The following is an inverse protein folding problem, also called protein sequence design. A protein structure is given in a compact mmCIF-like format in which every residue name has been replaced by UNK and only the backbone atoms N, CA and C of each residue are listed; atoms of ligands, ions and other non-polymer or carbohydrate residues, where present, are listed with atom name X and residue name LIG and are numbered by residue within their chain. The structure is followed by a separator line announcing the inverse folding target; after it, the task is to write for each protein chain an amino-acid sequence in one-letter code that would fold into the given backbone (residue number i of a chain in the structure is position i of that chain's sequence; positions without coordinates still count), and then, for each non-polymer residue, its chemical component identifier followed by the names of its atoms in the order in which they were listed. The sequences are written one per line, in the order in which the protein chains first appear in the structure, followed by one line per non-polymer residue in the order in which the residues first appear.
data_IF_366047276331
#
_entry.id   IF_366047276331
#
_cell.length_a   1.000
_cell.length_b   1.000
_cell.length_c   1.000
_cell.angle_alpha   90.00
_cell.angle_beta   90.00
_cell.angle_gamma   90.00
#
_symmetry.space_group_name_H-M   'P 1'
#
loop_
_entity.id
_entity.type
_entity.pdbx_description
1 polymer ?
#
# COMPACT_ATOMS: atom_id res chain seq x y z
N UNK A 1 -0.09 -13.52 -9.77
CA UNK A 1 0.41 -11.84 -9.43
C UNK A 1 0.89 -10.92 -10.87
N UNK A 2 0.22 -9.57 -11.24
CA UNK A 2 1.13 -9.30 -12.21
C UNK A 2 1.48 -7.91 -11.63
N UNK A 3 2.36 -7.57 -12.72
CA UNK A 3 2.79 -6.08 -12.38
C UNK A 3 2.08 -5.14 -13.20
N UNK A 4 1.60 -3.86 -12.70
CA UNK A 4 0.78 -2.59 -13.83
C UNK A 4 2.10 -1.60 -12.81
N UNK A 5 2.24 -1.22 -14.29
CA UNK A 5 2.93 0.37 -14.51
C UNK A 5 2.53 1.48 -14.72
N UNK A 6 3.00 2.52 -13.89
CA UNK A 6 2.05 3.88 -14.21
C UNK A 6 1.90 4.40 -15.91
N UNK A 7 3.12 4.77 -16.12
CA UNK A 7 3.21 5.05 -17.65
C UNK A 7 2.44 4.48 -18.61
N UNK A 8 2.35 2.76 -18.40
CA UNK A 8 1.34 2.05 -19.02
C UNK A 8 -0.25 2.53 -18.85
N UNK A 9 -0.59 2.68 -17.81
CA UNK A 9 -2.19 3.18 -17.53
C UNK A 9 -2.72 4.21 -18.01
N UNK A 10 -1.79 5.49 -18.38
CA UNK A 10 -1.65 6.66 -19.07
C UNK A 10 -1.88 6.01 -20.64
N UNK A 11 -1.44 5.20 -20.78
CA UNK A 11 -1.43 5.18 -22.58
C UNK A 11 -2.46 4.02 -22.82
N UNK A 12 -2.70 3.31 -22.04
CA UNK A 12 -3.63 2.21 -22.44
C UNK A 12 -5.19 2.08 -21.87
N UNK A 13 -5.19 3.27 -21.13
CA UNK A 13 -6.47 3.17 -20.38
C UNK A 13 -7.49 5.29 -20.90
N UNK A 14 -6.75 5.53 -21.74
CA UNK A 14 -7.55 6.54 -22.48
C UNK A 14 -8.09 7.66 -21.43
N UNK A 15 -6.96 7.99 -20.10
CA UNK A 15 -7.77 8.33 -19.30
C UNK A 15 -7.55 9.83 -19.48
N UNK A 16 -8.12 11.33 -19.22
CA UNK A 16 -8.42 12.29 -18.92
C UNK A 16 -6.56 13.05 -18.70
N UNK A 17 -5.87 13.31 -19.50
CA UNK A 17 -4.40 13.31 -19.36
C UNK A 17 -4.50 14.78 -17.97
N UNK A 18 -5.71 15.49 -18.83
CA UNK A 18 -5.66 16.77 -17.88
C UNK A 18 -5.98 16.61 -16.30
N UNK A 19 -6.59 15.70 -16.05
CA UNK A 19 -6.77 15.24 -14.60
C UNK A 19 -5.95 14.08 -13.67
N UNK A 20 -5.26 13.57 -14.43
CA UNK A 20 -3.85 12.47 -14.06
C UNK A 20 -2.78 13.27 -13.91
N UNK A 21 -2.43 14.01 -14.77
CA UNK A 21 -1.21 14.25 -14.65
C UNK A 21 -1.01 15.69 -13.44
N UNK A 22 -0.01 15.22 -12.65
CA UNK A 22 0.92 15.78 -12.32
C UNK A 22 1.91 15.76 -13.67
N UNK A 23 2.49 17.17 -14.16
CA UNK A 23 3.27 16.98 -15.06
C UNK A 23 4.50 16.25 -15.12
N UNK A 24 4.50 15.26 -16.39
CA UNK A 24 5.30 14.32 -16.06
C UNK A 24 6.89 14.41 -16.09
N UNK A 25 7.11 15.85 -16.11
CA UNK A 25 8.78 16.06 -16.20
C UNK A 25 8.87 16.39 -14.65
N UNK A 26 8.11 15.47 -13.70
CA UNK A 26 8.36 15.70 -12.30
C UNK A 26 8.76 14.40 -11.66
N UNK A 27 8.39 13.37 -12.45
CA UNK A 27 8.73 11.96 -12.26
C UNK A 27 10.19 11.48 -11.70
N UNK A 28 10.89 11.01 -10.83
CA UNK A 28 11.97 10.66 -10.64
C UNK A 28 12.10 9.44 -11.50
N UNK A 29 11.39 8.51 -10.76
CA UNK A 29 11.21 7.10 -10.90
C UNK A 29 10.12 6.44 -11.02
N UNK A 30 10.40 4.78 -11.68
CA UNK A 30 8.18 4.43 -12.56
C UNK A 30 7.61 4.32 -10.85
N UNK A 31 6.88 4.60 -11.11
CA UNK A 31 5.86 3.76 -9.93
C UNK A 31 5.14 2.22 -10.51
N UNK A 32 5.16 0.82 -9.79
CA UNK A 32 4.50 -0.04 -10.29
C UNK A 32 3.57 -0.25 -8.82
N UNK A 33 2.72 -1.68 -9.07
CA UNK A 33 2.09 -2.10 -8.30
C UNK A 33 1.83 -3.42 -9.01
N UNK A 34 1.72 -4.74 -7.42
CA UNK A 34 1.48 -5.70 -7.62
C UNK A 34 0.25 -6.31 -7.78
N UNK A 35 -0.88 -6.43 -8.43
CA UNK A 35 -2.26 -7.00 -8.19
C UNK A 35 -2.45 -8.25 -8.91
N UNK A 36 -3.34 -8.52 -8.83
CA UNK A 36 -4.55 -9.53 -9.43
C UNK A 36 -5.55 -9.27 -10.47
N UNK A 37 -5.82 -9.73 -11.27
CA UNK A 37 -6.65 -9.23 -12.35
C UNK A 37 -8.24 -8.51 -11.88
N UNK A 38 -9.09 -9.34 -10.60
CA UNK A 38 -9.78 -8.92 -10.19
C UNK A 38 -9.66 -7.48 -9.30
N UNK A 39 -8.38 -7.08 -8.72
CA UNK A 39 -7.72 -6.23 -7.36
C UNK A 39 -7.51 -4.98 -8.90
N UNK A 40 -6.93 -5.26 -10.06
CA UNK A 40 -6.70 -4.19 -10.86
C UNK A 40 -7.88 -3.35 -11.70
N UNK A 41 -9.18 -4.62 -11.92
CA UNK A 41 -9.73 -3.69 -12.01
C UNK A 41 -10.49 -2.62 -11.26
N UNK A 42 -10.13 -2.96 -10.50
CA UNK A 42 -10.81 -2.24 -8.52
C UNK A 42 -10.05 -0.89 -8.10
N UNK A 43 -8.93 -0.87 -8.74
CA UNK A 43 -7.58 0.16 -8.43
C UNK A 43 -7.99 1.17 -9.76
N UNK A 44 -8.10 0.34 -10.72
CA UNK A 44 -8.48 1.55 -12.33
C UNK A 44 -9.46 2.44 -12.31
N UNK A 45 -10.57 1.35 -11.29
CA UNK A 45 -12.35 1.84 -10.96
C UNK A 45 -12.15 3.04 -10.67
N UNK A 46 -11.40 2.91 -9.29
CA UNK A 46 -11.00 4.22 -8.37
C UNK A 46 -10.21 4.96 -9.33
N UNK A 47 -9.58 4.67 -9.63
CA UNK A 47 -8.84 6.03 -10.43
C UNK A 47 -9.92 6.75 -11.54
N UNK A 48 -10.32 5.79 -12.38
CA UNK A 48 -11.02 6.28 -13.26
C UNK A 48 -12.20 7.12 -12.51
N UNK A 49 -12.86 6.82 -11.45
CA UNK A 49 -14.18 7.92 -9.85
C UNK A 49 -13.43 8.64 -10.11
N UNK A 50 -12.40 9.02 -9.55
CA UNK A 50 -11.63 10.69 -9.37
C UNK A 50 -11.48 11.57 -10.40
N UNK A 51 -11.73 10.99 -12.02
CA UNK A 51 -11.04 12.06 -12.18
C UNK A 51 -12.67 12.29 -13.41
N UNK A 52 -14.12 11.37 -12.38
CA UNK A 52 -14.92 12.23 -12.99
C UNK A 52 -15.43 13.77 -12.73
N UNK A 53 -15.76 14.82 -13.37
CA UNK A 53 -16.50 16.03 -12.91
C UNK A 53 -17.69 15.80 -11.49
N UNK A 54 -17.79 16.72 -11.24
CA UNK A 54 -18.70 16.71 -10.40
C UNK A 54 -18.63 15.74 -9.11
N UNK A 55 -18.17 14.73 -9.31
CA UNK A 55 -18.00 14.04 -7.57
C UNK A 55 -16.45 14.82 -6.75
N UNK A 56 -17.15 15.85 -5.53
CA UNK A 56 -16.80 16.51 -4.31
C UNK A 56 -16.53 15.79 -3.58
N UNK A 57 -15.07 15.20 -2.71
CA UNK A 57 -14.91 14.44 -1.66
C UNK A 57 -14.25 12.98 -2.51
N UNK A 58 -13.88 12.66 -0.96
CA UNK A 58 -12.62 11.25 -1.44
C UNK A 58 -11.19 11.45 -0.95
N UNK A 59 -10.69 10.63 -0.57
CA UNK A 59 -9.29 9.96 -0.57
C UNK A 59 -8.33 10.21 -1.95
N UNK A 60 -7.34 10.07 -1.70
CA UNK A 60 -6.57 10.27 -3.46
C UNK A 60 -6.60 9.10 -3.66
N UNK A 61 -6.87 8.13 -4.98
CA UNK A 61 -6.79 7.05 -5.41
C UNK A 61 -5.51 6.36 -5.24
N UNK A 62 -5.21 5.22 -4.46
CA UNK A 62 -3.90 4.59 -4.10
C UNK A 62 -2.74 4.42 -5.13
N UNK A 63 -3.50 4.38 -6.33
CA UNK A 63 -2.63 4.63 -7.80
C UNK A 63 -2.04 5.90 -7.66
N UNK A 64 -2.70 6.70 -7.97
CA UNK A 64 -2.24 8.44 -7.34
C UNK A 64 -1.33 8.52 -6.46
N UNK A 65 -1.56 8.59 -5.64
CA UNK A 65 -0.50 8.16 -4.63
C UNK A 65 0.81 7.81 -4.86
N UNK A 66 1.11 6.25 -5.68
CA UNK A 66 2.10 6.04 -5.81
C UNK A 66 2.87 6.71 -6.72
N UNK A 67 2.16 7.40 -7.61
CA UNK A 67 2.96 8.51 -8.66
C UNK A 67 3.72 9.75 -8.28
N UNK A 68 2.87 10.25 -7.21
CA UNK A 68 3.08 11.17 -6.76
C UNK A 68 4.74 11.10 -5.65
N UNK A 69 4.39 9.86 -5.05
CA UNK A 69 5.90 9.04 -4.50
C UNK A 69 6.80 8.56 -5.10
N UNK A 70 6.80 8.14 -6.22
CA UNK A 70 7.78 8.36 -7.48
C UNK A 70 7.90 9.77 -8.22
N UNK A 71 8.13 10.72 -7.88
CA UNK A 71 7.93 12.13 -8.32
C UNK A 71 8.74 12.88 -6.74
N UNK A 72 8.86 11.87 -5.76
CA UNK A 72 9.93 12.90 -4.25
C UNK A 72 11.06 12.62 -4.92
N UNK A 73 11.79 13.75 -4.46
CA UNK A 73 13.22 14.03 -4.49
C UNK A 73 13.60 12.81 -3.85
N UNK A 74 15.33 11.81 -4.46
CA UNK A 74 15.95 11.31 -3.85
C UNK A 74 15.35 9.97 -3.99
N UNK A 75 14.54 9.39 -4.13
CA UNK A 75 14.19 8.15 -4.14
C UNK A 75 14.35 7.30 -5.23
N UNK A 76 14.79 6.43 -4.81
CA UNK A 76 15.48 5.19 -5.60
C UNK A 76 14.88 4.16 -5.88
N UNK A 77 15.23 3.82 -7.23
CA UNK A 77 14.76 2.64 -7.86
C UNK A 77 12.89 2.46 -8.32
N UNK A 78 11.95 2.61 -7.90
CA UNK A 78 11.10 2.64 -8.14
C UNK A 78 9.92 2.79 -6.51
N UNK A 79 8.29 3.51 -7.01
CA UNK A 79 7.43 3.65 -6.00
C UNK A 79 6.57 2.38 -6.00
N UNK A 80 6.38 1.15 -5.28
CA UNK A 80 5.80 -0.24 -5.25
C UNK A 80 4.96 0.03 -4.37
N UNK A 81 3.41 -0.44 -4.70
CA UNK A 81 2.17 -0.60 -4.26
C UNK A 81 1.98 -2.27 -3.78
N UNK A 82 2.02 -2.54 -2.99
CA UNK A 82 1.89 -4.17 -2.89
C UNK A 82 0.27 -4.43 -3.08
N UNK A 83 0.15 -5.81 -2.89
CA UNK A 83 -1.13 -5.81 -3.45
C UNK A 83 -2.20 -5.86 -2.65
N UNK A 84 -2.14 -5.64 -1.42
CA UNK A 84 -3.26 -4.72 0.05
C UNK A 84 -2.90 -3.13 -0.45
N UNK A 85 -2.58 -2.43 -1.71
CA UNK A 85 -2.66 -1.16 -1.69
C UNK A 85 -3.70 -0.28 -1.43
N UNK A 86 -3.64 0.68 -0.76
CA UNK A 86 -4.90 1.21 -1.07
C UNK A 86 -5.08 2.94 -0.66
N UNK A 87 -5.63 3.37 -0.58
CA UNK A 87 -5.92 4.96 -0.70
C UNK A 87 -5.39 5.45 1.03
N UNK A 88 -4.40 6.26 1.39
CA UNK A 88 -3.99 6.64 2.62
C UNK A 88 -3.52 8.26 2.90
N UNK A 89 -2.19 8.86 3.48
CA UNK A 89 -1.96 10.02 3.77
C UNK A 89 -0.80 10.17 3.31
N UNK A 90 -0.98 11.15 2.07
CA UNK A 90 -0.20 11.22 0.94
C UNK A 90 1.18 10.23 0.65
N UNK A 91 1.29 9.06 1.10
CA UNK A 91 1.84 7.59 0.70
C UNK A 91 0.32 6.92 0.64
N UNK A 92 0.50 5.77 -0.53
CA UNK A 92 -1.04 4.73 -0.39
C UNK A 92 -0.42 3.75 0.85
N UNK A 93 -1.34 3.47 1.56
CA UNK A 93 -1.02 2.33 2.81
C UNK A 93 -0.90 1.03 1.68
N UNK A 94 0.99 0.48 1.93
CA UNK A 94 1.15 -0.94 1.28
C UNK A 94 2.27 -0.12 0.01
N UNK A 95 2.41 0.81 0.23
CA UNK A 95 3.37 1.74 -0.48
C UNK A 95 4.63 1.54 0.03
N UNK A 96 5.53 1.28 -0.71
CA UNK A 96 7.23 1.26 -0.44
C UNK A 96 8.37 2.39 -1.45
N UNK A 97 8.66 2.57 -0.59
CA UNK A 97 9.94 3.75 -1.37
C UNK A 97 10.86 3.96 -0.69
N UNK A 98 12.47 3.84 -1.56
CA UNK A 98 13.28 3.67 -0.66
C UNK A 98 14.03 5.59 -1.56
N UNK A 99 14.85 5.92 -0.21
CA UNK A 99 15.63 7.21 -0.62
C UNK A 99 17.20 6.88 -0.29
N UNK A 100 17.86 8.17 -1.35
CA UNK A 100 19.25 7.80 -0.98
C UNK A 100 19.75 8.64 0.03
N UNK A 101 20.49 7.79 1.27
CA UNK A 101 20.68 8.74 1.98
C UNK A 101 21.91 9.83 1.72
N UNK A 102 22.57 9.42 0.65
CA UNK A 102 23.96 10.45 0.35
C UNK A 102 23.38 11.75 -0.65
N UNK A 103 22.36 11.57 -0.78
CA UNK A 103 21.77 12.63 -1.32
C UNK A 103 21.00 13.90 -0.41
N UNK A 104 21.96 15.00 -1.07
CA UNK A 104 21.00 15.98 0.08
C UNK A 104 19.71 16.53 0.07
N UNK A 105 19.03 16.03 -1.29
CA UNK A 105 17.81 16.26 -1.86
C UNK A 105 16.74 15.20 -1.18
N UNK A 106 17.11 14.28 -0.49
CA UNK A 106 16.18 13.20 0.08
C UNK A 106 15.51 13.41 1.04
N UNK A 107 14.44 13.13 0.98
CA UNK A 107 13.28 13.64 1.75
C UNK A 107 12.76 12.30 3.18
N UNK A 108 12.44 12.47 4.08
CA UNK A 108 11.86 11.71 5.05
C UNK A 108 10.13 12.37 4.88
N UNK A 109 9.84 11.86 4.57
CA UNK A 109 7.83 11.91 4.96
C UNK A 109 7.25 11.51 5.89
N UNK A 110 6.73 11.77 6.91
CA UNK A 110 6.00 11.02 7.83
C UNK A 110 4.66 10.30 7.72
N UNK A 111 4.65 10.77 6.40
CA UNK A 111 3.04 10.08 5.58
C UNK A 111 3.34 8.61 5.20
N UNK A 112 4.70 8.41 4.89
CA UNK A 112 5.21 7.66 4.39
C UNK A 112 5.48 6.23 5.67
N UNK A 113 5.66 6.81 6.65
CA UNK A 113 5.78 5.72 7.86
C UNK A 113 4.29 5.44 8.07
N UNK A 114 3.50 6.20 8.68
CA UNK A 114 1.89 6.16 9.14
C UNK A 114 2.11 7.13 10.33
N UNK A 115 0.56 6.99 10.87
CA UNK A 115 0.13 7.75 12.06
C UNK A 115 0.36 7.05 13.41
N UNK A 116 0.20 5.55 12.92
CA UNK A 116 0.74 3.98 13.93
C UNK A 116 1.77 3.95 13.78
N UNK A 117 3.14 4.42 14.34
CA UNK A 117 4.49 4.23 14.32
C UNK A 117 4.65 3.17 14.66
N UNK A 118 5.43 2.01 14.03
CA UNK A 118 6.11 0.77 13.88
C UNK A 118 4.37 -0.21 14.28
N UNK A 119 3.21 -0.10 13.92
CA UNK A 119 2.63 -0.27 14.06
C UNK A 119 2.90 -2.22 13.44
N UNK A 120 2.28 -3.09 14.42
CA UNK A 120 2.78 -4.48 13.91
C UNK A 120 1.98 -5.45 14.35
N UNK A 121 3.22 -6.82 14.05
CA UNK A 121 2.33 -7.94 14.49
C UNK A 121 3.26 -9.09 15.67
N UNK A 122 3.07 -9.20 16.68
CA UNK A 122 3.83 -10.25 16.78
C UNK A 122 3.01 -11.50 17.55
N UNK A 123 4.08 -12.65 16.81
CA UNK A 123 3.27 -13.79 16.81
C UNK A 123 4.25 -14.22 17.78
N UNK A 124 3.32 -14.99 19.19
CA UNK A 124 3.90 -16.30 20.38
C UNK A 124 3.21 -17.73 19.83
N UNK A 125 4.77 -18.49 19.69
CA UNK A 125 4.29 -19.54 19.88
C UNK A 125 4.11 -20.44 21.04
N UNK A 126 2.96 -21.01 21.21
CA UNK A 126 3.04 -22.01 22.95
C UNK A 126 2.99 -23.46 22.18
N UNK A 127 3.22 -24.66 23.09
CA UNK A 127 3.15 -26.26 23.14
C UNK A 127 1.74 -25.97 23.71
N UNK A 128 0.39 -25.47 23.47
CA UNK A 128 -1.39 -25.65 23.54
C UNK A 128 -1.45 -25.57 22.67
N UNK A 129 -2.21 -26.70 21.98
CA UNK A 129 -3.97 -27.16 21.44
C UNK A 129 -4.64 -26.19 21.74
N UNK A 130 -5.53 -25.93 20.47
CA UNK A 130 -6.47 -24.81 20.10
C UNK A 130 -7.35 -25.10 21.20
N UNK A 131 -7.65 -26.63 21.44
CA UNK A 131 -8.78 -27.18 22.62
C UNK A 131 -8.33 -26.66 23.98
N UNK A 132 -7.14 -26.18 23.80
CA UNK A 132 -6.66 -25.83 25.31
C UNK A 132 -7.01 -24.30 25.85
N UNK A 133 -6.89 -23.81 24.76
CA UNK A 133 -7.25 -21.94 24.46
C UNK A 133 -8.87 -21.18 24.72
N UNK A 134 -9.24 -22.26 23.82
CA UNK A 134 -11.07 -21.87 23.67
C UNK A 134 -11.67 -21.86 24.58
N UNK A 135 -11.36 -23.00 25.81
CA UNK A 135 -12.52 -22.85 27.21
C UNK A 135 -11.72 -21.66 28.06
N UNK A 136 -10.63 -20.91 27.76
CA UNK A 136 -10.23 -19.93 28.93
C UNK A 136 -9.98 -18.57 27.96
N UNK A 137 -10.28 -18.17 27.15
CA UNK A 137 -10.52 -17.38 26.22
C UNK A 137 -11.18 -15.79 26.92
N UNK A 138 -10.89 -15.34 27.36
CA UNK A 138 -11.36 -14.10 27.93
C UNK A 138 -11.02 -12.76 27.12
N UNK A 139 -9.90 -12.78 26.74
CA UNK A 139 -9.58 -11.72 25.51
C UNK A 139 -9.51 -11.95 24.05
N UNK A 140 -9.93 -11.23 23.41
CA UNK A 140 -9.85 -11.29 21.98
C UNK A 140 -8.58 -11.72 21.25
N UNK A 141 -7.75 -12.90 21.39
CA UNK A 141 -6.40 -12.83 21.08
C UNK A 141 -7.29 -14.32 19.89
N UNK A 142 -6.39 -13.85 18.38
CA UNK A 142 -6.64 -14.53 17.67
C UNK A 142 -5.87 -16.13 17.97
N UNK A 143 -6.42 -16.96 17.73
CA UNK A 143 -5.76 -18.35 18.01
C UNK A 143 -5.85 -19.51 16.45
N UNK A 144 -4.52 -19.57 16.31
CA UNK A 144 -4.48 -20.46 14.84
C UNK A 144 -3.47 -21.55 15.36
N UNK A 145 -3.77 -22.55 14.47
CA UNK A 145 -3.18 -24.05 14.80
C UNK A 145 -2.10 -23.66 13.85
N UNK A 146 -0.63 -23.90 14.49
CA UNK A 146 0.51 -24.18 13.51
C UNK A 146 0.22 -25.33 12.70
N UNK A 147 1.42 -25.37 11.59
CA UNK A 147 1.75 -27.05 11.11
C UNK A 147 1.75 -27.90 11.84
N UNK A 148 2.06 -28.15 13.08
CA UNK A 148 2.16 -28.95 13.99
C UNK A 148 0.98 -29.23 15.05
N UNK A 149 0.01 -28.07 15.03
CA UNK A 149 -1.20 -27.80 15.37
C UNK A 149 -1.14 -27.74 16.93
N UNK A 150 -0.27 -26.87 16.78
CA UNK A 150 0.09 -26.03 18.36
C UNK A 150 -0.48 -24.42 17.96
N UNK A 151 -1.33 -24.38 19.35
CA UNK A 151 -2.03 -23.01 19.43
C UNK A 151 -0.98 -21.42 19.15
N UNK A 152 -1.01 -21.17 18.49
CA UNK A 152 -0.51 -19.49 18.04
C UNK A 152 -0.91 -18.25 18.46
N UNK A 153 -0.48 -17.82 18.98
CA UNK A 153 -1.35 -16.38 19.47
C UNK A 153 -0.69 -14.54 18.99
N UNK A 154 -2.05 -14.71 18.26
CA UNK A 154 -1.83 -13.10 17.80
C UNK A 154 -1.56 -11.83 18.40
N UNK A 155 -1.02 -10.58 18.30
CA UNK A 155 -0.69 -9.67 19.17
C UNK A 155 -1.04 -8.58 17.79
N UNK A 156 -1.42 -7.69 17.91
CA UNK A 156 -1.38 -6.53 17.64
C UNK A 156 -1.35 -5.02 18.14
N UNK A 157 -0.07 -4.58 17.81
CA UNK A 157 0.45 -3.41 18.41
C UNK A 157 0.44 -2.09 17.64
#
# INVERSE_FOLDING_TARGET
MQKVVWKRIIREHELPSSKISFSQQCIEVEGIFYVNQNLEKLMLEELRNSCRPGTVGGFLPGVKQIANVAALPGIVGRSVGLPDVHSGYGFAIGNMAAFDMANPKSVVSPGGVGFDINCGVRLLRTNLREQDVLPVKDYPVMVKPDKRGSAVLVNFY
#
